data_IF_229703804847
#
_entry.id   IF_229703804847
#
_cell.length_a   1.000
_cell.length_b   1.000
_cell.length_c   1.000
_cell.angle_alpha   90.00
_cell.angle_beta   90.00
_cell.angle_gamma   90.00
#
_symmetry.space_group_name_H-M   'P 1'
#
loop_
_entity.id
_entity.type
_entity.pdbx_description
1 polymer ?
#
# COMPACT_ATOMS: atom_id res chain seq x y z
N UNK A 1 21.15 24.37 22.37
CA UNK A 1 21.01 23.01 23.04
C UNK A 1 20.31 22.41 21.91
N UNK A 2 21.04 21.81 20.83
CA UNK A 2 20.89 21.25 19.75
C UNK A 2 19.50 19.86 20.05
N UNK A 3 18.54 20.04 20.10
CA UNK A 3 17.74 19.40 20.09
C UNK A 3 17.82 17.77 19.49
N UNK A 4 18.78 17.16 19.79
CA UNK A 4 19.07 15.70 19.19
C UNK A 4 17.05 15.13 18.99
N UNK A 5 16.69 15.29 17.35
CA UNK A 5 15.35 14.47 17.79
C UNK A 5 15.91 13.11 17.46
N UNK A 6 14.84 12.69 18.88
CA UNK A 6 15.20 11.45 19.07
C UNK A 6 14.23 10.68 18.29
N UNK A 7 15.27 10.04 17.41
CA UNK A 7 14.60 9.03 16.01
C UNK A 7 14.08 7.55 16.55
N UNK A 8 12.53 7.58 16.91
CA UNK A 8 12.19 6.64 17.18
C UNK A 8 12.42 5.26 16.58
N UNK A 9 12.94 4.23 16.90
CA UNK A 9 13.01 3.21 15.88
C UNK A 9 11.97 1.75 16.36
N UNK A 10 11.49 1.78 14.41
CA UNK A 10 10.30 0.77 14.73
C UNK A 10 10.65 -0.62 15.82
N UNK A 11 10.13 -1.00 16.24
CA UNK A 11 10.11 -2.31 16.62
C UNK A 11 9.19 -3.23 15.60
N UNK A 12 9.73 -3.57 14.37
CA UNK A 12 8.74 -3.89 13.40
C UNK A 12 8.13 -5.63 14.30
N UNK A 13 9.13 -6.50 14.43
CA UNK A 13 8.50 -7.75 15.08
C UNK A 13 7.52 -7.64 16.48
N UNK A 14 8.11 -6.80 17.06
CA UNK A 14 6.94 -6.74 18.55
C UNK A 14 5.53 -6.24 18.08
N UNK A 15 5.41 -5.11 16.64
CA UNK A 15 4.42 -5.00 16.04
C UNK A 15 3.63 -5.79 15.57
N UNK A 16 4.29 -6.58 14.71
CA UNK A 16 3.88 -8.15 14.03
C UNK A 16 3.23 -8.68 14.86
N UNK A 17 3.55 -8.87 16.56
CA UNK A 17 3.46 -9.82 17.56
C UNK A 17 1.96 -8.61 18.12
N UNK A 18 1.98 -7.78 18.43
CA UNK A 18 1.01 -6.96 19.15
C UNK A 18 -0.31 -7.01 18.12
N UNK A 19 -0.39 -6.81 16.59
CA UNK A 19 -1.01 -7.11 15.84
C UNK A 19 -1.71 -8.26 15.58
N UNK A 20 -1.04 -9.01 15.60
CA UNK A 20 -1.63 -11.20 15.78
C UNK A 20 -2.45 -11.03 17.29
N UNK A 21 -2.02 -10.62 18.11
CA UNK A 21 -2.55 -10.32 19.59
C UNK A 21 -3.81 -9.62 19.72
N UNK A 22 -3.78 -8.81 18.73
CA UNK A 22 -5.12 -7.80 18.59
C UNK A 22 -6.08 -8.52 17.74
N UNK A 23 -5.67 -9.11 16.69
CA UNK A 23 -6.64 -10.17 15.73
C UNK A 23 -7.36 -11.11 16.34
N UNK A 24 -6.58 -11.98 17.34
CA UNK A 24 -7.32 -12.85 17.85
C UNK A 24 -7.98 -12.71 19.36
N UNK A 25 -7.74 -11.81 20.10
CA UNK A 25 -8.60 -10.86 20.79
C UNK A 25 -9.89 -10.94 20.28
N UNK A 26 -9.63 -9.78 19.11
CA UNK A 26 -10.71 -9.13 18.39
C UNK A 26 -11.72 -10.54 17.20
N UNK A 27 -11.31 -11.39 17.99
CA UNK A 27 -11.52 -12.54 16.22
C UNK A 27 -12.78 -12.22 15.70
N UNK A 28 -13.67 -12.45 16.12
CA UNK A 28 -15.60 -11.98 15.79
C UNK A 28 -15.89 -10.99 15.02
N UNK A 29 -14.50 -9.80 15.67
CA UNK A 29 -15.03 -8.56 14.43
C UNK A 29 -13.92 -8.68 13.40
N UNK A 30 -12.94 -9.25 12.94
CA UNK A 30 -11.92 -9.85 12.38
C UNK A 30 -12.47 -10.44 11.45
N UNK A 31 -13.11 -11.66 11.60
CA UNK A 31 -14.09 -12.72 10.82
C UNK A 31 -14.90 -11.32 10.19
N UNK A 32 -15.63 -10.80 10.65
CA UNK A 32 -16.58 -10.07 10.18
C UNK A 32 -15.94 -9.05 9.28
N UNK A 33 -15.16 -8.24 9.23
CA UNK A 33 -14.27 -7.52 8.38
C UNK A 33 -13.47 -8.07 7.17
N UNK A 34 -12.99 -9.66 7.73
CA UNK A 34 -12.59 -10.60 6.63
C UNK A 34 -13.13 -10.70 5.46
N UNK A 35 -14.84 -10.94 6.23
CA UNK A 35 -15.91 -12.03 4.90
C UNK A 35 -16.37 -10.83 4.43
N UNK A 36 -16.29 -9.46 4.95
CA UNK A 36 -16.89 -8.03 4.09
C UNK A 36 -15.47 -7.80 3.33
N UNK A 37 -14.10 -7.72 3.19
CA UNK A 37 -13.24 -7.74 2.37
C UNK A 37 -13.13 -8.66 1.67
N UNK A 38 -13.37 -9.84 1.57
CA UNK A 38 -13.61 -10.72 0.55
C UNK A 38 -14.54 -10.55 -0.64
N UNK A 39 -15.79 -10.84 0.44
CA UNK A 39 -16.88 -10.36 -0.73
C UNK A 39 -16.46 -8.80 -1.44
N UNK A 40 -15.64 -7.90 -0.89
CA UNK A 40 -15.04 -6.74 -1.96
C UNK A 40 -14.17 -6.84 -2.65
N UNK A 41 -13.25 -8.00 -2.68
CA UNK A 41 -12.36 -8.92 -3.60
C UNK A 41 -12.89 -9.16 -4.47
N UNK A 42 -14.01 -10.28 -4.40
CA UNK A 42 -14.69 -10.67 -5.76
C UNK A 42 -15.61 -9.97 -6.14
N UNK A 43 -16.41 -9.16 -5.84
CA UNK A 43 -16.93 -7.95 -6.04
C UNK A 43 -15.76 -7.45 -7.16
N UNK A 44 -15.00 -6.45 -6.72
CA UNK A 44 -13.95 -5.91 -7.85
C UNK A 44 -12.95 -6.43 -8.75
N UNK A 45 -12.40 -7.23 -8.44
CA UNK A 45 -11.73 -8.30 -9.53
C UNK A 45 -11.84 -9.45 -10.01
N UNK A 46 -13.29 -10.25 -9.41
CA UNK A 46 -14.03 -11.28 -10.00
C UNK A 46 -15.16 -10.80 -11.05
N UNK A 47 -15.77 -10.41 -10.59
CA UNK A 47 -17.20 -9.95 -10.98
C UNK A 47 -17.25 -8.43 -12.03
N UNK A 48 -16.13 -7.42 -11.24
CA UNK A 48 -16.32 -6.24 -12.42
C UNK A 48 -14.65 -5.84 -13.26
N UNK A 49 -14.23 -7.03 -13.11
CA UNK A 49 -13.05 -6.93 -14.18
C UNK A 49 -12.13 -6.22 -14.01
N UNK A 50 -12.15 -6.23 -12.74
CA UNK A 50 -10.48 -5.75 -12.31
C UNK A 50 -10.16 -4.05 -13.15
N UNK A 51 -9.17 -3.88 -12.76
CA UNK A 51 -8.27 -2.38 -12.82
C UNK A 51 -8.73 -1.77 -14.29
N UNK A 52 -9.29 -2.93 -15.61
CA UNK A 52 -9.33 -2.67 -16.81
C UNK A 52 -10.70 -2.20 -17.16
N UNK A 53 -11.63 -2.13 -15.93
CA UNK A 53 -13.22 -1.58 -16.64
C UNK A 53 -13.39 -0.29 -15.69
N UNK A 54 -14.22 0.69 -16.39
CA UNK A 54 -14.76 1.51 -15.47
C UNK A 54 -15.69 1.45 -14.11
N UNK A 55 -15.98 0.58 -14.18
CA UNK A 55 -16.93 0.02 -12.96
C UNK A 55 -16.24 0.09 -11.41
N UNK A 56 -14.95 -0.66 -11.64
CA UNK A 56 -13.82 -0.33 -10.59
C UNK A 56 -13.66 0.96 -10.21
N UNK A 57 -14.17 2.36 -10.85
CA UNK A 57 -14.10 3.49 -10.15
C UNK A 57 -15.21 3.31 -8.97
N UNK A 58 -16.34 3.11 -8.69
CA UNK A 58 -17.23 2.73 -7.75
C UNK A 58 -16.61 1.89 -6.68
N UNK A 59 -15.83 0.50 -7.00
CA UNK A 59 -15.28 -0.26 -5.75
C UNK A 59 -13.96 -0.01 -5.27
N UNK A 60 -13.30 1.18 -6.01
CA UNK A 60 -12.43 1.55 -5.35
C UNK A 60 -13.18 3.03 -4.17
N UNK A 61 -13.77 3.59 -4.66
CA UNK A 61 -15.50 4.26 -3.43
C UNK A 61 -15.58 3.53 -2.15
N UNK A 62 -16.13 2.49 -2.42
CA UNK A 62 -16.80 1.56 -1.19
C UNK A 62 -15.55 0.99 -1.12
N UNK A 63 -14.21 0.48 -1.37
CA UNK A 63 -12.87 -0.15 -0.73
C UNK A 63 -12.85 1.30 0.11
N UNK A 64 -12.42 2.63 -0.42
CA UNK A 64 -12.17 3.56 0.80
C UNK A 64 -13.25 3.89 1.58
N UNK A 65 -14.80 3.87 1.73
CA UNK A 65 -15.10 3.40 3.03
C UNK A 65 -15.25 1.98 3.89
N UNK A 66 -15.46 1.39 3.36
CA UNK A 66 -14.81 -0.10 4.08
C UNK A 66 -13.61 0.43 5.01
N UNK A 67 -12.60 1.26 4.17
CA UNK A 67 -11.53 1.14 5.16
C UNK A 67 -11.19 2.21 6.16
N UNK A 68 -11.66 3.07 5.87
CA UNK A 68 -12.39 4.26 6.61
C UNK A 68 -13.22 4.21 8.01
N UNK A 69 -14.15 3.06 7.81
CA UNK A 69 -14.92 2.23 8.47
C UNK A 69 -14.10 1.41 9.86
N UNK A 70 -13.10 0.79 9.18
CA UNK A 70 -12.26 -0.42 9.36
C UNK A 70 -11.76 0.75 10.85
N UNK A 71 -10.61 1.81 9.68
CA UNK A 71 -9.54 2.20 11.57
C UNK A 71 -10.34 2.78 11.94
N UNK A 72 -11.40 3.42 11.97
CA UNK A 72 -12.27 4.31 12.96
C UNK A 72 -12.87 3.49 13.79
N UNK A 73 -13.45 2.04 13.53
CA UNK A 73 -13.91 0.95 14.34
C UNK A 73 -12.72 0.39 15.40
N UNK A 74 -11.04 0.19 15.06
CA UNK A 74 -9.99 0.11 15.55
C UNK A 74 -9.54 0.92 16.38
N UNK A 75 -9.92 2.67 16.11
CA UNK A 75 -10.03 3.77 17.46
C UNK A 75 -10.73 3.48 18.21
N UNK A 76 -12.01 3.37 18.29
CA UNK A 76 -12.94 3.50 19.03
C UNK A 76 -14.15 4.91 18.25
N UNK A 77 -13.76 4.94 17.38
CA UNK A 77 -14.22 6.47 16.70
C UNK A 77 -15.53 6.12 15.78
N UNK A 78 -16.67 7.20 15.96
CA UNK A 78 -18.24 6.98 15.98
C UNK A 78 -17.87 6.94 13.88
N UNK A 79 -18.32 6.12 13.48
CA UNK A 79 -18.19 6.24 11.57
C UNK A 79 -18.70 7.19 10.69
N UNK A 80 -17.74 7.91 10.24
CA UNK A 80 -18.31 9.27 9.43
C UNK A 80 -19.06 8.20 8.16
N UNK A 81 -20.60 8.54 8.90
CA UNK A 81 -21.72 8.71 7.37
C UNK A 81 -21.33 10.27 7.04
N UNK A 82 -20.85 10.15 5.70
CA UNK A 82 -21.15 11.86 5.34
C UNK A 82 -20.93 13.05 5.66
N UNK A 83 -19.94 12.87 6.74
CA UNK A 83 -19.31 14.10 7.09
C UNK A 83 -18.11 14.65 6.17
N UNK A 84 -18.20 16.04 6.68
CA UNK A 84 -16.92 17.03 5.58
C UNK A 84 -15.40 16.17 5.76
N UNK A 85 -15.27 15.49 7.30
CA UNK A 85 -14.37 15.21 7.34
C UNK A 85 -13.54 14.12 6.39
N UNK A 86 -14.20 13.26 5.97
CA UNK A 86 -13.90 12.27 4.52
C UNK A 86 -13.58 13.05 3.48
N UNK A 87 -13.78 14.06 2.98
CA UNK A 87 -13.15 14.95 2.14
C UNK A 87 -12.03 15.42 2.91
N UNK A 88 -11.38 15.75 4.16
CA UNK A 88 -10.13 16.20 4.55
C UNK A 88 -8.73 14.67 4.54
N UNK A 89 -9.75 13.47 4.86
CA UNK A 89 -9.07 12.22 4.63
C UNK A 89 -8.76 12.35 2.87
N UNK A 90 -9.53 12.32 2.09
CA UNK A 90 -9.08 12.29 0.98
C UNK A 90 -7.98 13.21 0.11
N UNK A 91 -7.09 13.71 1.00
CA UNK A 91 -6.50 14.77 0.28
C UNK A 91 -4.99 14.02 0.39
N UNK A 92 -4.28 13.22 1.36
CA UNK A 92 -3.30 12.45 1.87
C UNK A 92 -3.35 11.16 0.58
N UNK A 93 -4.44 10.52 0.60
CA UNK A 93 -4.89 9.67 -0.53
C UNK A 93 -5.04 9.82 -1.60
N UNK A 94 -5.62 10.91 -2.14
CA UNK A 94 -5.11 11.67 -4.03
C UNK A 94 -3.68 11.80 -4.20
N UNK A 95 -2.57 12.11 -2.54
CA UNK A 95 -1.55 12.17 -2.91
C UNK A 95 -0.82 11.36 -3.47
N UNK A 96 -1.11 9.85 -2.14
CA UNK A 96 -0.71 8.49 -2.84
C UNK A 96 -0.83 8.14 -4.37
N UNK A 97 -2.26 8.22 -4.69
CA UNK A 97 -2.95 7.62 -5.73
C UNK A 97 -2.02 8.48 -7.03
N UNK A 98 -1.98 9.76 -6.89
CA UNK A 98 -0.90 10.89 -7.67
C UNK A 98 0.70 10.42 -7.79
N UNK A 99 0.95 10.47 -6.54
CA UNK A 99 2.61 9.55 -6.55
C UNK A 99 3.03 8.38 -7.27
N UNK A 100 1.80 7.57 -6.93
CA UNK A 100 2.10 6.14 -7.43
C UNK A 100 1.98 6.00 -8.61
N UNK A 101 1.06 6.81 -9.69
CA UNK A 101 0.79 7.09 -10.64
C UNK A 101 1.83 7.98 -11.12
N UNK A 102 1.97 8.66 -10.81
CA UNK A 102 3.32 9.84 -11.37
C UNK A 102 4.81 8.51 -11.63
N UNK A 103 4.89 8.21 -10.44
CA UNK A 103 5.92 7.12 -10.78
C UNK A 103 5.89 6.41 -11.86
N UNK A 104 4.63 5.27 -11.53
CA UNK A 104 4.61 4.83 -12.37
C UNK A 104 4.59 4.57 -13.90
N UNK A 105 4.27 6.11 -14.21
CA UNK A 105 4.16 6.88 -15.60
C UNK A 105 5.41 6.64 -16.13
N UNK A 106 6.13 8.19 -14.76
CA UNK A 106 7.62 7.97 -15.39
C UNK A 106 8.07 6.42 -15.27
N UNK A 107 8.54 5.44 -14.66
CA UNK A 107 8.86 4.00 -14.77
C UNK A 107 8.65 3.29 -16.24
N UNK A 108 7.22 3.39 -16.59
CA UNK A 108 6.81 3.05 -17.86
C UNK A 108 7.73 4.40 -19.03
N UNK A 109 7.83 5.15 -18.45
CA UNK A 109 8.49 6.09 -20.01
C UNK A 109 10.16 5.80 -19.55
N UNK A 110 10.71 5.75 -18.69
CA UNK A 110 12.17 5.47 -18.62
C UNK A 110 12.29 4.83 -19.87
N UNK A 111 11.80 3.92 -20.10
CA UNK A 111 13.01 2.87 -21.31
C UNK A 111 13.20 4.00 -22.37
N UNK A 112 11.92 4.71 -22.62
CA UNK A 112 11.90 5.51 -23.64
C UNK A 112 12.81 7.10 -23.63
N UNK A 113 13.32 7.40 -22.46
CA UNK A 113 14.30 8.56 -22.37
C UNK A 113 15.42 8.38 -23.15
N UNK A 114 16.35 7.34 -23.31
CA UNK A 114 17.21 8.15 -24.11
C UNK A 114 16.90 8.25 -25.79
N UNK A 115 15.35 7.96 -26.16
CA UNK A 115 14.80 8.45 -27.61
C UNK A 115 14.65 9.66 -27.86
N UNK A 116 14.42 10.67 -26.34
CA UNK A 116 14.48 11.59 -26.48
C UNK A 116 15.59 12.70 -25.97
N UNK A 117 16.38 11.97 -25.81
CA UNK A 117 18.08 12.88 -25.62
C UNK A 117 18.88 12.67 -26.42
N UNK A 118 18.40 12.40 -27.82
CA UNK A 118 19.25 12.83 -29.15
C UNK A 118 20.48 11.65 -29.04
N UNK A 119 20.54 10.37 -29.02
CA UNK A 119 21.70 9.61 -28.91
C UNK A 119 21.99 9.66 -30.65
N UNK A 120 23.73 9.57 -30.93
CA UNK A 120 23.91 9.08 -32.20
C UNK A 120 22.61 8.04 -32.20
N UNK A 121 22.55 8.17 -34.11
CA UNK A 121 21.76 7.25 -35.16
C UNK A 121 22.00 5.83 -34.92
N UNK A 122 23.21 5.52 -34.84
CA UNK A 122 23.61 3.81 -34.66
C UNK A 122 23.79 3.47 -33.28
N UNK A 123 23.84 3.95 -32.31
CA UNK A 123 23.23 3.60 -30.80
C UNK A 123 21.64 3.92 -30.53
N UNK A 124 21.06 4.39 -31.44
CA UNK A 124 19.70 4.35 -31.50
C UNK A 124 18.83 3.43 -32.27
N UNK A 125 19.61 3.03 -33.26
CA UNK A 125 18.96 1.66 -34.09
C UNK A 125 19.06 0.05 -33.29
N UNK A 126 20.52 0.28 -32.69
CA UNK A 126 20.48 -0.94 -31.26
C UNK A 126 19.70 -1.05 -30.46
N UNK A 127 19.25 -0.13 -30.05
CA UNK A 127 18.64 0.41 -28.69
C UNK A 127 17.21 0.28 -28.96
N UNK A 128 16.64 0.52 -30.17
CA UNK A 128 15.06 0.43 -30.72
C UNK A 128 14.83 -0.65 -31.25
N UNK A 129 15.55 -1.30 -31.75
CA UNK A 129 15.44 -2.73 -32.03
C UNK A 129 15.69 -3.98 -31.20
N UNK A 130 17.07 -3.71 -30.48
CA UNK A 130 17.22 -5.00 -29.35
C UNK A 130 16.68 -4.36 -28.12
N UNK A 131 16.67 -3.44 -27.35
CA UNK A 131 17.01 -3.08 -25.73
C UNK A 131 15.08 -2.96 -26.04
N UNK A 132 14.21 -1.78 -26.77
CA UNK A 132 12.74 -1.47 -26.59
C UNK A 132 11.86 -2.48 -27.06
N UNK A 133 12.55 -3.80 -28.34
CA UNK A 133 11.91 -5.04 -28.58
C UNK A 133 11.60 -6.17 -27.40
N UNK A 134 13.08 -6.20 -27.03
CA UNK A 134 13.30 -7.11 -25.54
C UNK A 134 12.03 -6.42 -24.26
N UNK A 135 12.30 -5.30 -24.32
CA UNK A 135 11.29 -4.70 -22.92
C UNK A 135 9.73 -4.79 -23.24
N UNK A 136 9.24 -4.67 -24.96
CA UNK A 136 8.02 -4.95 -24.93
C UNK A 136 7.21 -6.09 -25.27
N UNK A 137 8.56 -7.04 -25.15
CA UNK A 137 8.02 -8.60 -25.58
C UNK A 137 7.94 -9.28 -23.84
N UNK A 138 7.61 -8.56 -22.89
CA UNK A 138 7.15 -8.66 -21.39
C UNK A 138 8.42 -9.89 -21.00
N UNK A 139 9.56 -9.10 -21.24
CA UNK A 139 10.60 -10.66 -20.53
C UNK A 139 10.93 -9.81 -18.75
N UNK A 140 10.56 -11.16 -18.41
CA UNK A 140 10.27 -11.52 -17.04
C UNK A 140 11.60 -10.66 -16.41
N UNK A 141 12.94 -10.33 -17.25
CA UNK A 141 13.70 -9.58 -16.28
C UNK A 141 13.22 -8.15 -16.00
N UNK A 142 12.80 -7.41 -17.30
CA UNK A 142 12.47 -6.08 -16.97
C UNK A 142 11.47 -6.29 -16.07
N UNK A 143 10.07 -7.26 -15.96
CA UNK A 143 9.32 -7.04 -14.99
C UNK A 143 9.71 -6.72 -13.35
N UNK A 144 10.98 -7.77 -13.07
CA UNK A 144 11.32 -7.84 -12.27
C UNK A 144 11.79 -6.78 -11.36
N UNK A 145 12.56 -6.27 -12.35
CA UNK A 145 13.38 -4.95 -12.51
C UNK A 145 12.37 -4.13 -11.75
N UNK A 146 11.61 -3.87 -12.24
CA UNK A 146 10.07 -2.58 -12.15
C UNK A 146 9.67 -3.20 -10.90
N UNK A 147 9.46 -4.04 -10.55
CA UNK A 147 8.72 -4.25 -9.45
C UNK A 147 9.92 -4.18 -8.21
N UNK A 148 11.28 -4.43 -8.21
CA UNK A 148 12.03 -4.44 -7.35
C UNK A 148 12.32 -2.83 -7.04
N UNK A 149 12.07 -2.00 -7.99
CA UNK A 149 12.19 -0.76 -8.14
C UNK A 149 11.06 0.45 -7.34
N UNK A 150 10.28 -0.44 -7.69
CA UNK A 150 8.69 -0.31 -6.72
C UNK A 150 8.49 -0.91 -5.52
N UNK A 151 9.26 -1.96 -5.17
CA UNK A 151 9.64 -2.28 -3.78
C UNK A 151 10.08 -1.57 -2.96
N UNK A 152 11.49 -0.74 -3.42
CA UNK A 152 12.30 0.31 -2.50
C UNK A 152 11.49 1.88 -2.84
N UNK A 153 10.96 2.37 -3.59
CA UNK A 153 10.17 3.48 -3.39
C UNK A 153 9.05 3.26 -2.63
N UNK A 154 8.63 2.03 -2.83
CA UNK A 154 7.15 1.44 -1.95
C UNK A 154 6.96 2.38 -0.52
N UNK A 155 8.23 2.20 0.55
CA UNK A 155 7.78 2.74 1.78
C UNK A 155 8.10 4.50 2.19
N UNK A 156 8.22 4.89 1.18
CA UNK A 156 8.43 6.67 0.64
C UNK A 156 6.89 6.68 0.05
N UNK A 157 6.61 6.21 -0.98
CA UNK A 157 4.95 6.13 -1.65
C UNK A 157 3.82 6.08 -0.48
N UNK A 158 4.06 5.07 0.20
CA UNK A 158 2.98 4.37 0.75
C UNK A 158 3.17 4.23 1.92
N UNK A 159 3.82 4.16 2.48
CA UNK A 159 3.97 4.32 4.86
C UNK A 159 3.84 5.72 5.12
N UNK A 160 4.32 6.59 4.52
CA UNK A 160 4.20 7.74 5.07
C UNK A 160 2.94 8.68 4.68
N UNK A 161 2.50 9.06 3.48
CA UNK A 161 1.17 8.85 3.30
C UNK A 161 0.09 8.26 3.90
N UNK A 162 0.07 6.96 3.83
CA UNK A 162 -0.58 6.38 4.66
C UNK A 162 -0.94 6.61 6.40
N UNK A 163 0.45 7.03 6.65
CA UNK A 163 0.23 7.47 8.33
C UNK A 163 -0.47 8.46 8.04
N UNK A 164 -0.09 9.94 7.28
CA UNK A 164 -0.88 10.83 7.31
C UNK A 164 -2.52 10.62 6.78
N UNK A 165 -3.09 9.29 6.40
CA UNK A 165 -4.39 8.96 5.86
C UNK A 165 -4.89 8.93 7.74
N UNK A 166 -4.25 7.71 7.98
CA UNK A 166 -4.92 7.59 9.19
C UNK A 166 -4.88 8.58 10.34
N UNK A 167 -4.26 9.60 10.42
CA UNK A 167 -4.26 10.60 10.79
C UNK A 167 -5.66 11.49 11.08
N UNK A 168 -5.76 11.77 9.47
CA UNK A 168 -7.13 12.25 9.07
C UNK A 168 -8.29 11.60 9.00
N UNK A 169 -8.11 10.43 8.96
CA UNK A 169 -9.80 9.14 9.09
C UNK A 169 -10.28 9.92 10.97
N UNK A 170 -8.98 9.73 11.79
CA UNK A 170 -9.46 9.75 13.34
C UNK A 170 -9.57 11.08 13.28
N UNK A 171 -9.55 11.84 12.89
CA UNK A 171 -10.12 13.51 13.34
C UNK A 171 -8.72 14.19 13.59
N UNK A 172 -7.54 13.71 13.33
CA UNK A 172 -6.31 14.68 13.43
C UNK A 172 -5.58 15.44 12.59
N UNK A 173 -4.15 16.22 12.47
CA UNK A 173 -3.91 16.69 11.04
C UNK A 173 -3.37 16.04 10.49
N UNK A 174 -3.62 16.11 8.95
CA UNK A 174 -3.22 14.83 7.79
C UNK A 174 -2.16 15.34 7.76
N UNK A 175 -1.33 15.64 8.23
CA UNK A 175 0.06 16.55 7.79
C UNK A 175 0.81 15.45 7.27
N UNK A 176 1.59 15.37 5.99
CA UNK A 176 2.65 14.81 5.17
C UNK A 176 3.68 14.66 6.08
N UNK A 177 4.08 16.10 6.44
CA UNK A 177 5.24 16.63 6.59
C UNK A 177 5.55 16.46 8.35
N UNK A 178 4.41 16.27 9.08
CA UNK A 178 4.60 15.56 10.33
C UNK A 178 4.66 14.17 10.70
N UNK A 179 4.28 13.46 9.28
CA UNK A 179 4.29 11.92 9.25
C UNK A 179 5.75 11.55 8.93
N UNK A 180 6.10 12.17 8.15
CA UNK A 180 7.97 12.25 7.44
C UNK A 180 8.81 12.68 8.86
N UNK A 181 8.45 13.61 9.49
CA UNK A 181 9.07 14.08 10.68
C UNK A 181 9.22 12.89 11.92
N UNK A 182 7.85 12.11 12.07
CA UNK A 182 8.13 11.08 13.17
C UNK A 182 8.17 9.78 12.60
N UNK A 183 8.66 9.38 11.13
CA UNK A 183 8.97 7.93 11.08
C UNK A 183 10.13 8.41 10.69
N UNK A 184 11.25 9.58 10.66
CA UNK A 184 12.45 9.66 10.10
C UNK A 184 13.37 8.25 10.90
N UNK A 185 14.48 8.15 9.84
CA UNK A 185 15.34 7.00 10.30
C UNK A 185 14.93 5.40 10.12
N UNK A 186 13.64 5.23 9.63
CA UNK A 186 12.95 3.79 9.68
C UNK A 186 12.85 3.48 8.32
N UNK A 187 13.28 3.81 7.63
CA UNK A 187 13.42 3.34 5.79
C UNK A 187 13.50 1.62 5.97
N UNK A 188 14.42 1.17 6.18
CA UNK A 188 14.89 -0.17 6.03
C UNK A 188 13.99 -1.10 7.02
N UNK A 189 13.51 -0.22 7.74
CA UNK A 189 12.16 -1.28 8.65
C UNK A 189 11.14 -1.45 7.99
N UNK A 190 10.49 -0.15 7.36
CA UNK A 190 9.22 -0.07 6.38
C UNK A 190 10.03 -0.63 5.22
N UNK A 191 10.91 -0.71 4.86
CA UNK A 191 11.48 -1.82 3.25
C UNK A 191 11.01 -3.28 3.81
N UNK A 192 11.55 -3.63 5.02
CA UNK A 192 11.46 -5.39 5.51
C UNK A 192 10.36 -5.70 5.78
N UNK A 193 9.27 -4.11 6.13
CA UNK A 193 7.79 -4.71 6.18
C UNK A 193 6.90 -4.72 4.65
N UNK A 194 6.89 -4.11 4.14
CA UNK A 194 6.84 -4.00 2.74
C UNK A 194 7.33 -5.67 1.78
N UNK A 195 8.32 -5.75 2.19
CA UNK A 195 9.20 -6.91 1.52
C UNK A 195 8.19 -8.42 2.04
N UNK A 196 8.25 -8.30 3.62
CA UNK A 196 7.24 -9.58 3.99
C UNK A 196 6.16 -9.56 3.73
N UNK A 197 5.34 -8.53 3.58
CA UNK A 197 3.62 -8.45 3.55
C UNK A 197 3.73 -8.88 1.78
N UNK A 198 4.84 -8.53 0.56
CA UNK A 198 5.19 -8.63 -0.84
C UNK A 198 5.33 -10.39 -1.18
N UNK A 199 6.33 -10.87 -0.09
CA UNK A 199 6.48 -12.47 -0.23
C UNK A 199 5.69 -12.89 0.19
N UNK A 200 4.27 -12.72 1.16
CA UNK A 200 3.29 -13.07 2.00
C UNK A 200 2.19 -13.50 0.61
N UNK A 201 1.89 -12.01 -0.17
CA UNK A 201 1.31 -11.87 -1.15
C UNK A 201 1.29 -12.83 -2.69
N UNK A 202 2.72 -12.83 -2.73
CA UNK A 202 3.70 -13.55 -3.48
C UNK A 202 3.11 -15.06 -3.71
N UNK A 203 3.77 -15.83 -2.23
CA UNK A 203 3.87 -17.02 -1.65
C UNK A 203 1.92 -17.46 -1.81
N UNK A 204 0.54 -16.25 -1.86
CA UNK A 204 -0.18 -16.74 -1.97
C UNK A 204 -0.89 -17.18 -3.71
N UNK A 205 -0.05 -15.89 -4.20
CA UNK A 205 -0.84 -16.51 -5.72
C UNK A 205 -0.07 -17.31 -6.18
N UNK A 206 1.30 -17.85 -6.13
CA UNK A 206 1.73 -19.02 -6.12
C UNK A 206 1.05 -20.00 -5.98
N UNK A 207 0.46 -20.39 -4.57
CA UNK A 207 -0.17 -21.46 -3.97
C UNK A 207 -1.75 -21.28 -5.05
N UNK A 208 -2.34 -20.44 -5.31
CA UNK A 208 -3.43 -20.37 -6.03
C UNK A 208 -3.01 -21.13 -7.45
N UNK A 209 -2.22 -20.63 -8.01
CA UNK A 209 -1.52 -20.93 -9.31
C UNK A 209 -1.57 -22.78 -9.75
N UNK A 210 -0.56 -23.22 -8.52
CA UNK A 210 -0.36 -24.61 -8.30
C UNK A 210 -1.56 -25.31 -7.92
N UNK A 211 -2.76 -25.25 -7.31
CA UNK A 211 -4.14 -25.08 -6.78
C UNK A 211 -5.05 -25.49 -7.81
N UNK A 212 -4.88 -24.37 -8.87
CA UNK A 212 -5.69 -24.39 -10.09
C UNK A 212 -6.89 -24.26 -9.85
N UNK A 213 -7.16 -23.21 -8.64
CA UNK A 213 -8.08 -22.87 -7.74
C UNK A 213 -9.02 -21.68 -8.84
N UNK A 214 -8.60 -21.45 -9.56
CA UNK A 214 -9.08 -20.02 -10.36
C UNK A 214 -9.04 -18.69 -9.44
N UNK A 215 -8.30 -18.30 -8.94
CA UNK A 215 -8.08 -17.23 -8.00
C UNK A 215 -8.90 -17.24 -7.19
N UNK A 216 -9.83 -18.14 -6.80
CA UNK A 216 -10.63 -18.26 -5.86
C UNK A 216 -9.44 -18.61 -4.46
N UNK A 217 -8.46 -18.96 -4.68
CA UNK A 217 -7.67 -19.32 -2.93
C UNK A 217 -6.97 -18.33 -2.65
N UNK A 218 -6.25 -17.19 -3.64
CA UNK A 218 -5.83 -16.05 -3.81
C UNK A 218 -6.91 -15.24 -2.77
N UNK A 219 -8.03 -15.11 -3.52
CA UNK A 219 -8.85 -13.74 -2.92
C UNK A 219 -9.04 -14.57 -1.34
N UNK A 220 -9.45 -15.52 -1.03
CA UNK A 220 -9.48 -16.05 0.02
C UNK A 220 -8.74 -16.08 1.07
N UNK A 221 -7.34 -15.96 1.00
CA UNK A 221 -6.22 -15.60 1.84
C UNK A 221 -5.99 -14.59 1.90
N UNK A 222 -6.04 -14.21 0.75
CA UNK A 222 -5.42 -12.08 0.66
C UNK A 222 -6.52 -11.77 1.56
N UNK A 223 -7.42 -12.08 1.93
CA UNK A 223 -8.90 -11.35 2.11
C UNK A 223 -8.39 -11.31 3.49
N UNK A 224 -7.60 -12.33 4.24
CA UNK A 224 -7.78 -11.80 6.01
C UNK A 224 -6.24 -11.44 6.06
N UNK A 225 -5.14 -11.82 5.00
CA UNK A 225 -3.92 -11.00 4.73
C UNK A 225 -4.36 -9.59 4.93
N UNK A 226 -4.54 -9.05 4.31
CA UNK A 226 -5.20 -7.50 3.95
C UNK A 226 -5.45 -6.81 5.22
N UNK A 227 -6.68 -7.72 5.75
CA UNK A 227 -7.31 -7.46 7.21
C UNK A 227 -5.77 -6.80 8.25
N UNK A 228 -5.08 -8.09 8.34
CA UNK A 228 -4.11 -8.10 8.93
C UNK A 228 -2.91 -7.22 9.28
N UNK A 229 -2.82 -6.83 8.03
CA UNK A 229 -1.98 -5.71 7.66
C UNK A 229 -2.32 -4.32 7.75
N UNK A 230 -3.77 -4.23 7.56
CA UNK A 230 -4.54 -3.26 8.12
C UNK A 230 -4.17 -2.68 9.90
N UNK A 231 -4.15 -3.77 10.34
CA UNK A 231 -4.08 -3.86 11.85
C UNK A 231 -2.56 -3.94 12.25
N UNK A 232 -1.46 -4.18 11.53
CA UNK A 232 -0.42 -3.59 11.55
C UNK A 232 -0.59 -2.14 11.47
N UNK A 233 -0.72 -1.54 10.11
CA UNK A 233 -0.67 -0.37 9.94
C UNK A 233 -1.27 0.61 10.94
N UNK A 234 -2.21 0.41 11.68
CA UNK A 234 -3.41 0.55 12.85
C UNK A 234 -2.02 0.79 14.20
N UNK A 235 -1.55 0.16 14.17
CA UNK A 235 -0.42 -0.51 15.36
C UNK A 235 1.00 0.26 15.04
N UNK A 236 1.36 0.17 13.84
CA UNK A 236 2.35 1.09 13.29
C UNK A 236 2.35 2.56 14.21
N UNK A 237 0.86 3.09 13.58
CA UNK A 237 0.69 4.06 13.73
C UNK A 237 0.30 4.66 15.07
N UNK A 238 0.07 3.57 16.32
CA UNK A 238 -0.01 4.00 17.08
C UNK A 238 1.68 4.44 18.32
N UNK A 239 2.47 3.70 17.72
CA UNK A 239 3.83 3.74 17.97
C UNK A 239 4.28 4.53 17.34
N UNK A 240 4.12 5.73 16.43
CA UNK A 240 4.61 7.11 16.04
C UNK A 240 3.84 8.35 16.45
N UNK A 241 2.66 8.08 17.08
CA UNK A 241 1.57 9.15 16.59
C UNK A 241 0.98 9.12 17.94
N UNK A 242 0.51 7.91 18.82
CA UNK A 242 -0.38 7.87 19.78
C UNK A 242 0.79 7.86 21.77
N UNK A 243 1.89 7.24 21.30
CA UNK A 243 2.82 6.82 22.55
C UNK A 243 3.88 8.19 22.33
N UNK A 244 3.03 9.27 22.20
CA UNK A 244 3.77 10.57 22.41
C UNK A 244 2.89 11.83 22.96
N UNK A 245 1.87 11.33 23.18
CA UNK A 245 0.46 12.18 24.13
C UNK A 245 0.63 12.04 25.33
N UNK A 246 1.37 11.47 25.74
CA UNK A 246 1.71 10.89 27.03
C UNK A 246 2.46 10.90 28.23
N UNK A 247 3.67 11.84 27.49
CA UNK A 247 4.69 12.31 28.29
C UNK A 247 4.39 14.44 28.18
#
# INVERSE_FOLDING_TARGET
MENKEITKTFPVAETFLASWRYCRENRRHIAVFTLVNWLLLLLGFKFMGGTGNILFIFWCVLYYLFSCFFFRFYYNRRPYLLTHKIFDSLVPSTKILFLTLALATLLAYLPFAPLFLGFPAEMMEDYAVGFIQEYMDENKLYDMGLALVLLLVSPIIFFRPMMAWISSVIGRSGSLRNAWRRTKGNYLRFLAVVFLFNAAAYLVQEADVLSGADSWLAWTLLAPLIIYCNVFLAKSFDFFFLDLDTE
#
